data_IF_727093160416
#
_entry.id   IF_727093160416
#
_cell.length_a   1.000
_cell.length_b   1.000
_cell.length_c   1.000
_cell.angle_alpha   90.00
_cell.angle_beta   90.00
_cell.angle_gamma   90.00
#
_symmetry.space_group_name_H-M   'P 1'
#
loop_
_entity.id
_entity.type
_entity.pdbx_description
1 polymer ?
#
# COMPACT_ATOMS: atom_id res chain seq x y z
N UNK A 1 -8.99 12.72 -1.81
CA UNK A 1 -8.50 11.25 -1.56
C UNK A 1 -9.60 10.44 -2.26
N UNK A 2 -9.90 10.17 -3.72
CA UNK A 2 -10.96 9.48 -4.20
C UNK A 2 -11.10 8.24 -3.91
N UNK A 3 -12.00 7.83 -3.06
CA UNK A 3 -12.32 5.96 -2.26
C UNK A 3 -12.65 5.23 -3.76
N UNK A 4 -11.62 5.60 -4.41
CA UNK A 4 -11.98 4.28 -5.51
C UNK A 4 -11.87 2.86 -4.79
N UNK A 5 -13.35 2.27 -4.55
CA UNK A 5 -13.54 1.30 -4.00
C UNK A 5 -13.22 0.06 -4.98
N UNK A 6 -12.48 -0.53 -4.78
CA UNK A 6 -11.13 -1.27 -5.85
C UNK A 6 -12.11 -2.43 -6.46
N UNK A 7 -12.65 -1.71 -7.99
CA UNK A 7 -13.35 -2.62 -8.95
C UNK A 7 -12.39 -3.75 -8.62
N UNK A 8 -13.41 -4.70 -8.86
CA UNK A 8 -13.10 -6.34 -8.62
C UNK A 8 -12.28 -6.96 -9.33
N UNK A 9 -12.03 -6.20 -10.54
CA UNK A 9 -11.23 -6.23 -11.88
C UNK A 9 -9.40 -5.85 -11.44
N UNK A 10 -9.43 -4.87 -10.69
CA UNK A 10 -8.60 -3.77 -10.34
C UNK A 10 -7.73 -4.42 -8.86
N UNK A 11 -8.11 -5.45 -8.36
CA UNK A 11 -7.98 -6.11 -7.27
C UNK A 11 -6.55 -7.20 -7.51
N UNK A 12 -5.18 -6.87 -6.51
CA UNK A 12 -4.32 -7.48 -6.58
C UNK A 12 -4.64 -9.07 -6.91
N UNK A 13 -5.52 -9.25 -6.13
CA UNK A 13 -6.05 -10.72 -6.53
C UNK A 13 -6.52 -11.37 -7.40
N UNK A 14 -7.30 -10.69 -8.10
CA UNK A 14 -7.69 -11.00 -9.42
C UNK A 14 -6.99 -10.76 -10.58
N UNK A 15 -5.85 -9.70 -10.42
CA UNK A 15 -5.06 -9.83 -11.57
C UNK A 15 -3.32 -11.05 -11.24
N UNK A 16 -3.49 -11.36 -10.22
CA UNK A 16 -2.95 -13.09 -9.69
C UNK A 16 -3.93 -13.55 -10.48
N UNK A 17 -4.77 -13.75 -10.15
CA UNK A 17 -6.25 -14.97 -11.12
C UNK A 17 -5.85 -14.90 -12.72
N UNK A 18 -5.58 -13.77 -13.23
CA UNK A 18 -5.39 -13.45 -14.42
C UNK A 18 -3.70 -13.82 -14.94
N UNK A 19 -3.05 -14.47 -14.22
CA UNK A 19 -2.11 -14.70 -14.99
C UNK A 19 -1.09 -13.24 -14.61
N UNK A 20 -1.43 -12.26 -13.98
CA UNK A 20 -0.33 -10.78 -13.74
C UNK A 20 0.23 -10.98 -12.84
N UNK A 21 1.42 -10.69 -12.40
CA UNK A 21 2.36 -10.63 -11.30
C UNK A 21 2.08 -8.79 -11.06
N UNK A 22 1.73 -8.30 -9.28
CA UNK A 22 1.52 -6.86 -9.14
C UNK A 22 2.26 -6.65 -7.61
N UNK A 23 2.93 -5.72 -7.84
CA UNK A 23 4.31 -5.62 -6.56
C UNK A 23 3.76 -4.32 -5.80
N UNK A 24 3.64 -4.35 -4.27
CA UNK A 24 3.43 -3.26 -3.32
C UNK A 24 2.15 -2.51 -4.03
N UNK A 25 1.31 -3.00 -4.43
CA UNK A 25 0.39 -1.71 -4.55
C UNK A 25 -0.66 -1.84 -3.17
N UNK A 26 -0.23 -0.29 -3.08
CA UNK A 26 -1.23 -0.10 -1.38
C UNK A 26 -2.45 0.23 -1.15
N UNK A 27 -3.06 -0.41 -0.37
CA UNK A 27 -4.84 -0.16 -0.43
C UNK A 27 -5.03 -0.12 0.80
N UNK A 28 -6.39 0.84 1.09
CA UNK A 28 -6.93 1.05 2.14
C UNK A 28 -8.23 0.17 2.41
N UNK A 29 -7.74 -1.31 3.44
CA UNK A 29 -8.51 -1.85 3.85
C UNK A 29 -9.69 -1.39 4.86
N UNK A 30 -11.01 -0.97 4.82
CA UNK A 30 -11.91 -0.50 5.70
C UNK A 30 -12.67 -1.19 6.72
N UNK A 31 -12.33 -1.74 7.88
CA UNK A 31 -12.62 -2.20 8.91
C UNK A 31 -13.57 -1.31 9.69
N UNK A 32 -15.18 -1.73 9.77
CA UNK A 32 -16.05 -1.10 10.62
C UNK A 32 -15.94 -1.07 12.00
N UNK A 33 -15.35 -1.75 12.74
CA UNK A 33 -14.81 -2.19 13.93
C UNK A 33 -13.79 -1.26 14.85
N UNK A 34 -12.83 -1.60 13.90
CA UNK A 34 -11.02 -1.26 14.55
C UNK A 34 -10.30 -0.52 12.78
N UNK A 35 -11.14 0.51 12.82
CA UNK A 35 -10.60 0.94 11.96
C UNK A 35 -10.20 0.52 11.16
N UNK A 36 -9.50 1.72 9.57
CA UNK A 36 -9.06 1.53 8.61
C UNK A 36 -7.32 1.17 8.49
N UNK A 37 -6.89 0.30 7.67
CA UNK A 37 -5.62 -0.19 7.76
C UNK A 37 -5.22 -0.10 6.39
N UNK A 38 -3.76 0.51 6.09
CA UNK A 38 -2.99 0.77 5.02
C UNK A 38 -2.10 -0.68 5.05
N UNK A 39 -2.40 -1.16 3.59
CA UNK A 39 -1.74 -2.64 3.54
C UNK A 39 -0.72 -2.76 1.80
N UNK A 40 0.02 -3.10 1.70
CA UNK A 40 1.00 -3.01 0.57
C UNK A 40 0.74 -4.75 0.59
N UNK A 41 0.00 -4.38 -1.07
CA UNK A 41 -0.39 -6.46 -1.59
C UNK A 41 0.53 -6.47 -2.78
N UNK A 42 1.43 -7.73 -2.55
CA UNK A 42 2.03 -8.25 -3.85
C UNK A 42 1.55 -9.23 -3.93
N UNK A 43 1.18 -9.72 -5.54
CA UNK A 43 0.35 -10.94 -5.86
C UNK A 43 1.01 -11.54 -7.10
N UNK A 44 1.24 -12.98 -7.30
CA UNK A 44 1.85 -13.56 -8.46
C UNK A 44 0.66 -14.97 -8.55
N UNK A 45 0.77 -15.69 -9.81
CA UNK A 45 0.11 -16.51 -10.18
C UNK A 45 0.68 -17.65 -9.72
N UNK A 46 0.12 -18.86 -9.29
CA UNK A 46 0.34 -20.27 -8.46
C UNK A 46 0.22 -21.10 -9.84
N UNK A 47 1.81 -21.34 -10.08
CA UNK A 47 1.99 -22.33 -11.42
C UNK A 47 2.49 -23.29 -10.91
N UNK A 48 1.66 -24.47 -11.65
CA UNK A 48 2.53 -25.82 -11.39
C UNK A 48 3.90 -26.30 -12.36
N UNK A 49 4.62 -27.34 -12.07
CA UNK A 49 5.56 -27.39 -12.50
C UNK A 49 4.70 -28.38 -13.93
N UNK A 50 4.07 -28.32 -14.55
CA UNK A 50 3.48 -28.33 -15.55
C UNK A 50 3.11 -27.45 -16.40
N UNK A 51 3.22 -25.98 -15.69
CA UNK A 51 3.46 -24.83 -16.54
C UNK A 51 1.68 -24.34 -16.73
N UNK A 52 1.06 -24.87 -15.56
CA UNK A 52 -0.20 -25.00 -15.80
C UNK A 52 -0.81 -23.52 -14.08
N UNK A 53 -1.28 -22.66 -14.49
CA UNK A 53 -1.79 -22.06 -13.72
C UNK A 53 -3.07 -22.45 -12.57
N UNK A 54 -3.09 -23.06 -11.16
CA UNK A 54 -3.91 -23.30 -10.53
C UNK A 54 -4.65 -22.31 -9.84
N UNK A 55 -4.02 -21.01 -9.71
CA UNK A 55 -4.84 -20.21 -9.25
C UNK A 55 -3.42 -19.07 -9.12
N UNK A 56 -3.92 -18.33 -7.76
CA UNK A 56 -3.03 -17.10 -7.74
C UNK A 56 -2.88 -16.53 -6.24
N UNK A 57 -1.21 -16.49 -5.89
CA UNK A 57 -1.56 -16.32 -4.24
C UNK A 57 -0.92 -14.50 -4.13
N UNK A 58 -1.51 -14.00 -2.99
CA UNK A 58 -1.15 -12.61 -2.78
C UNK A 58 -0.40 -12.52 -1.03
N UNK A 59 0.12 -11.71 -0.96
CA UNK A 59 0.81 -11.55 0.21
C UNK A 59 0.30 -10.17 0.88
N UNK A 60 -0.14 -9.98 1.70
CA UNK A 60 -0.69 -8.49 2.31
C UNK A 60 0.63 -8.31 3.92
N UNK A 61 0.72 -6.85 3.56
CA UNK A 61 1.30 -6.64 5.06
C UNK A 61 0.81 -5.16 5.28
N UNK A 62 0.54 -5.56 6.58
CA UNK A 62 -0.08 -4.20 7.21
C UNK A 62 0.62 -2.73 7.15
N UNK A 63 1.22 -1.83 6.42
CA UNK A 63 2.20 -0.77 6.53
C UNK A 63 1.29 0.39 7.15
N UNK A 64 0.61 0.42 8.02
CA UNK A 64 0.37 1.56 8.94
C UNK A 64 0.73 2.26 9.49
N UNK A 65 1.59 1.58 10.39
CA UNK A 65 2.81 2.17 11.21
C UNK A 65 3.70 2.78 10.59
N UNK A 66 4.37 2.38 9.68
CA UNK A 66 5.46 2.82 7.99
C UNK A 66 4.58 4.46 8.03
N UNK A 67 3.76 4.39 7.51
CA UNK A 67 2.81 5.55 6.75
C UNK A 67 2.84 6.19 8.09
N UNK A 68 2.64 6.60 9.30
CA UNK A 68 2.27 7.19 9.90
C UNK A 68 3.86 7.84 10.50
N UNK A 69 4.96 6.74 10.94
CA UNK A 69 6.46 7.36 10.52
C UNK A 69 6.42 8.00 9.83
N UNK A 70 6.79 7.70 8.88
CA UNK A 70 6.75 8.55 7.51
C UNK A 70 6.25 9.98 7.34
N UNK A 71 5.06 10.03 7.32
CA UNK A 71 4.23 11.47 7.79
C UNK A 71 4.56 12.09 8.81
N UNK A 72 5.00 11.39 9.90
CA UNK A 72 5.55 11.99 11.22
C UNK A 72 6.73 13.03 10.81
N UNK A 73 7.77 11.93 10.49
CA UNK A 73 9.39 12.69 9.64
C UNK A 73 9.03 13.71 9.12
N UNK A 74 8.00 13.80 8.19
CA UNK A 74 8.09 14.56 7.05
C UNK A 74 7.40 15.94 7.38
N UNK A 75 6.60 15.87 8.65
CA UNK A 75 6.26 16.78 9.41
C UNK A 75 7.17 17.90 10.36
N UNK A 76 7.76 16.52 10.85
CA UNK A 76 8.97 17.47 11.93
C UNK A 76 10.31 18.19 11.06
N UNK A 77 10.42 17.67 9.64
CA UNK A 77 11.14 18.29 8.92
C UNK A 77 10.75 19.84 8.56
N UNK A 78 9.17 19.65 8.07
CA UNK A 78 8.81 20.68 7.35
C UNK A 78 9.10 21.91 8.55
N UNK A 79 8.41 21.44 9.80
CA UNK A 79 8.53 22.30 10.98
C UNK A 79 10.06 22.86 11.08
N UNK A 80 11.63 21.84 11.17
CA UNK A 80 12.34 22.36 10.91
C UNK A 80 12.98 23.21 9.90
N UNK A 81 12.45 23.30 8.80
CA UNK A 81 12.90 23.91 7.59
C UNK A 81 12.28 25.39 7.65
N UNK A 82 11.18 25.60 8.58
CA UNK A 82 10.34 26.87 8.51
C UNK A 82 11.41 27.50 9.49
N UNK A 83 11.68 26.77 10.79
CA UNK A 83 11.73 27.56 12.18
C UNK A 83 13.41 27.75 11.65
N UNK A 84 14.31 27.51 10.76
CA UNK A 84 15.57 27.55 10.52
C UNK A 84 15.77 28.63 9.25
N UNK A 85 14.43 28.79 8.45
CA UNK A 85 14.48 30.13 7.27
C UNK A 85 13.91 31.18 8.32
N UNK A 86 13.65 31.68 9.67
CA UNK A 86 12.98 32.73 10.10
C UNK A 86 14.19 33.05 10.84
N UNK A 87 15.06 32.13 11.57
CA UNK A 87 16.49 32.21 12.25
C UNK A 87 17.32 32.84 11.17
N UNK A 88 17.93 32.63 10.03
CA UNK A 88 18.84 32.82 9.25
C UNK A 88 18.93 34.32 8.36
N UNK A 89 17.53 34.93 8.87
CA UNK A 89 17.50 36.06 8.24
C UNK A 89 17.65 37.89 9.23
N UNK A 90 18.23 37.32 10.62
CA UNK A 90 18.59 38.08 11.60
C UNK A 90 20.35 38.45 11.83
#
# INVERSE_FOLDING_TARGET
MTGDAVSGIRAPTARAMRGQTVRDVEMVVRHPQTGNTIIAVTGSPLIDEGGVQRGGIVVSRDITQRERAEEEIQKLNADLELGAAAHSGA
#
